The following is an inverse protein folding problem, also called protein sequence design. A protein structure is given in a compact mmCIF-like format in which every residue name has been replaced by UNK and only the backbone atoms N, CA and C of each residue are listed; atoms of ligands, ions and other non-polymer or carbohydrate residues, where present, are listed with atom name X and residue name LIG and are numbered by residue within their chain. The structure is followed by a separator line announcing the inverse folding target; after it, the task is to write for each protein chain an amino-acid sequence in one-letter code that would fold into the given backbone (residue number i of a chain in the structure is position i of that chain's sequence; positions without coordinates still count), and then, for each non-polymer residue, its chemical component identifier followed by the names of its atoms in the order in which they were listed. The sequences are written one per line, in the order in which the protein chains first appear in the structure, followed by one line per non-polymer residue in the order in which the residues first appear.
data_IF_086003387044
#
_entry.id   IF_086003387044
#
_cell.length_a   1.000
_cell.length_b   1.000
_cell.length_c   1.000
_cell.angle_alpha   90.00
_cell.angle_beta   90.00
_cell.angle_gamma   90.00
#
_symmetry.space_group_name_H-M   'P 1'
#
loop_
_entity.id
_entity.type
_entity.pdbx_description
1 polymer ?
#
# COMPACT_ATOMS: atom_id res chain seq x y z
N UNK A 1 44.90 14.02 -8.06
CA UNK A 1 44.22 15.18 -7.30
C UNK A 1 43.32 15.18 -6.27
N UNK A 2 43.65 15.45 -5.26
CA UNK A 2 42.41 15.50 -4.27
C UNK A 2 41.95 16.92 -3.96
N UNK A 3 40.88 16.87 -4.18
CA UNK A 3 40.09 18.45 -4.58
C UNK A 3 40.07 18.47 -3.16
N UNK A 4 40.47 19.90 -2.87
CA UNK A 4 39.98 20.42 -1.20
C UNK A 4 38.75 20.84 -1.05
N UNK A 5 38.52 19.66 -0.32
CA UNK A 5 36.65 19.98 0.27
C UNK A 5 36.49 20.89 0.75
N UNK A 6 35.84 21.68 0.33
CA UNK A 6 34.89 22.75 1.00
C UNK A 6 33.69 22.22 2.05
N UNK A 7 33.70 22.28 3.07
CA UNK A 7 32.80 22.08 4.02
C UNK A 7 31.13 22.71 3.86
N UNK A 8 30.29 21.92 3.28
CA UNK A 8 28.91 22.07 3.09
C UNK A 8 28.62 22.01 1.27
N UNK A 9 29.98 21.98 0.71
CA UNK A 9 29.82 22.02 -1.03
C UNK A 9 29.59 20.67 -1.19
N UNK A 10 29.60 19.75 -0.66
CA UNK A 10 29.30 18.15 -0.99
C UNK A 10 28.14 18.00 -1.97
N UNK A 11 28.39 17.44 -3.14
CA UNK A 11 27.15 17.03 -3.63
C UNK A 11 26.18 15.82 -2.76
N UNK A 12 24.70 16.60 -2.64
CA UNK A 12 23.93 15.21 -1.55
C UNK A 12 23.09 14.86 -2.50
N UNK A 13 22.92 15.13 -3.53
CA UNK A 13 21.56 14.68 -4.70
C UNK A 13 21.57 12.75 -4.36
N UNK A 14 22.32 12.37 -4.17
CA UNK A 14 22.48 10.69 -3.66
C UNK A 14 21.65 10.56 -2.20
N UNK A 15 21.79 11.40 -1.21
CA UNK A 15 21.32 11.41 -0.33
C UNK A 15 19.42 12.05 0.05
N UNK A 16 19.54 13.09 -0.69
CA UNK A 16 18.50 13.43 -1.07
C UNK A 16 17.53 12.63 -1.66
N UNK A 17 17.34 12.06 -2.71
CA UNK A 17 16.88 10.90 -3.44
C UNK A 17 16.47 9.39 -2.39
N UNK A 18 17.55 9.19 -1.63
CA UNK A 18 17.68 8.61 -1.08
C UNK A 18 16.52 8.99 0.48
N UNK A 19 16.70 9.93 0.84
CA UNK A 19 15.41 10.19 2.07
C UNK A 19 14.21 10.78 1.58
N UNK A 20 13.65 11.16 0.16
CA UNK A 20 12.99 11.04 -0.51
C UNK A 20 12.16 9.71 -0.79
N UNK A 21 13.00 8.74 -1.15
CA UNK A 21 12.60 7.66 -1.61
C UNK A 21 12.17 6.59 -0.07
N UNK A 22 12.78 6.57 0.91
CA UNK A 22 12.65 6.32 2.22
C UNK A 22 11.15 6.89 2.91
N UNK A 23 11.29 8.01 3.15
CA UNK A 23 9.88 9.01 3.05
C UNK A 23 8.76 7.90 2.03
N UNK A 24 8.74 8.13 1.41
CA UNK A 24 7.92 7.79 0.17
C UNK A 24 7.47 6.03 0.44
N UNK A 25 8.24 5.03 0.98
CA UNK A 25 8.27 3.98 1.23
C UNK A 25 7.42 3.74 2.37
N UNK A 26 7.74 4.66 3.75
CA UNK A 26 7.36 4.60 4.89
C UNK A 26 5.96 5.36 4.57
N UNK A 27 5.41 6.24 4.20
CA UNK A 27 4.17 6.67 3.90
C UNK A 27 3.19 5.12 3.39
N UNK A 28 4.12 4.49 2.35
CA UNK A 28 2.98 3.54 2.01
C UNK A 28 2.92 2.03 2.76
N UNK A 29 3.89 2.43 3.39
CA UNK A 29 4.25 0.73 4.57
C UNK A 29 2.93 1.38 5.79
N UNK A 30 3.16 2.75 5.99
CA UNK A 30 2.02 3.10 7.20
C UNK A 30 0.57 2.83 6.97
N UNK A 31 -0.38 3.76 5.89
CA UNK A 31 -0.82 3.38 5.09
C UNK A 31 -1.68 2.09 5.40
N UNK A 32 -0.47 0.72 4.55
CA UNK A 32 -0.94 -0.57 4.08
C UNK A 32 -1.41 -1.21 5.15
N UNK A 33 -0.10 -0.72 6.79
CA UNK A 33 -0.14 -1.87 7.92
C UNK A 33 -2.01 -1.10 8.36
N UNK A 34 -2.34 0.18 8.49
CA UNK A 34 -3.82 0.56 8.76
C UNK A 34 -4.99 -0.19 8.36
N UNK A 35 -4.85 -0.21 6.69
CA UNK A 35 -5.45 -0.92 6.21
C UNK A 35 -5.65 -2.52 6.84
N UNK A 36 -4.39 -3.19 6.97
CA UNK A 36 -4.53 -4.75 6.95
C UNK A 36 -5.00 -5.12 8.40
N UNK A 37 -4.30 -4.03 9.58
CA UNK A 37 -5.64 -4.25 10.67
C UNK A 37 -6.61 -3.73 11.06
N UNK A 38 -6.97 -2.74 9.91
CA UNK A 38 -8.40 -2.27 9.39
C UNK A 38 -9.26 -3.73 9.32
N UNK A 39 -8.68 -3.65 8.22
CA UNK A 39 -9.58 -5.45 7.32
C UNK A 39 -9.64 -6.44 8.22
N UNK A 40 -8.55 -7.06 9.13
CA UNK A 40 -8.11 -7.83 10.43
C UNK A 40 -9.67 -7.53 11.16
N UNK A 41 -9.87 -6.66 11.83
CA UNK A 41 -10.55 -6.17 12.97
C UNK A 41 -11.54 -6.55 12.65
N UNK A 42 -12.56 -6.22 11.02
CA UNK A 42 -13.50 -6.24 10.32
C UNK A 42 -13.80 -7.46 10.27
N UNK A 43 -13.07 -8.32 9.58
CA UNK A 43 -13.55 -9.35 9.21
C UNK A 43 -13.12 -10.30 10.30
N UNK A 44 -12.12 -10.55 11.16
CA UNK A 44 -12.49 -11.36 12.26
C UNK A 44 -12.92 -11.30 13.64
N UNK A 45 -12.90 -9.92 13.97
CA UNK A 45 -13.33 -8.90 15.44
C UNK A 45 -14.48 -9.20 14.83
N UNK A 46 -15.05 -8.21 14.04
CA UNK A 46 -16.57 -7.90 14.15
C UNK A 46 -17.08 -8.78 13.33
N UNK A 47 -17.38 -9.64 12.85
CA UNK A 47 -17.56 -11.06 11.83
C UNK A 47 -18.24 -10.48 10.50
N UNK A 48 -17.87 -9.22 10.17
CA UNK A 48 -18.11 -8.45 9.05
C UNK A 48 -17.78 -9.36 7.57
N UNK A 49 -18.88 -9.60 6.87
CA UNK A 49 -18.22 -10.29 5.49
C UNK A 49 -17.38 -9.48 4.58
N UNK A 50 -16.54 -10.66 4.32
CA UNK A 50 -14.68 -10.51 3.77
C UNK A 50 -14.95 -9.15 2.68
N UNK A 51 -16.17 -10.15 1.93
CA UNK A 51 -15.94 -8.73 0.54
C UNK A 51 -16.50 -6.78 0.87
N UNK A 52 -17.36 -7.36 1.62
CA UNK A 52 -17.71 -6.04 2.43
C UNK A 52 -17.11 -5.04 2.98
N UNK A 53 -16.07 -5.76 3.89
CA UNK A 53 -14.45 -5.19 4.29
C UNK A 53 -13.85 -4.84 3.90
N UNK A 54 -13.67 -5.69 2.43
CA UNK A 54 -12.34 -5.02 1.06
C UNK A 54 -13.09 -3.92 0.44
N UNK A 55 -14.34 -4.13 0.18
CA UNK A 55 -14.84 -3.02 -0.42
C UNK A 55 -14.48 -2.02 -0.07
N UNK A 56 -15.26 -1.48 1.48
CA UNK A 56 -15.03 -0.40 2.40
C UNK A 56 -13.89 0.32 2.63
N UNK A 57 -13.18 -0.97 2.94
CA UNK A 57 -11.27 -0.39 2.88
C UNK A 57 -10.31 -0.07 1.28
N UNK A 58 -10.80 -0.87 0.52
CA UNK A 58 -10.53 -0.19 -1.05
C UNK A 58 -10.70 1.05 -1.36
N UNK A 59 -12.23 1.20 -1.16
CA UNK A 59 -12.29 3.03 -1.31
C UNK A 59 -11.52 3.65 -0.33
N UNK A 60 -11.35 3.48 0.86
CA UNK A 60 -10.64 4.30 2.17
C UNK A 60 -9.35 4.18 1.45
N UNK A 61 -8.52 2.92 1.10
CA UNK A 61 -7.14 3.26 0.88
C UNK A 61 -7.16 4.23 -0.66
N UNK A 62 -8.18 4.26 -1.77
CA UNK A 62 -7.57 4.88 -2.94
C UNK A 62 -8.40 6.12 -2.16
N UNK A 63 -8.78 6.52 -1.51
CA UNK A 63 -9.35 8.25 -1.21
C UNK A 63 -7.99 8.93 -0.20
N UNK A 64 -7.23 7.80 0.50
CA UNK A 64 -6.40 8.23 1.43
C UNK A 64 -5.07 8.62 0.40
N UNK A 65 -4.73 7.45 -0.67
CA UNK A 65 -3.99 8.08 -1.96
C UNK A 65 -3.99 9.07 -2.32
N UNK A 66 -5.48 9.31 -2.99
CA UNK A 66 -5.72 10.70 -3.29
C UNK A 66 -5.28 12.28 -2.16
N UNK A 67 -5.70 11.95 -1.18
CA UNK A 67 -5.89 13.04 -0.24
C UNK A 67 -4.22 13.05 0.42
N UNK A 68 -3.52 12.00 0.38
CA UNK A 68 -1.95 12.01 0.84
C UNK A 68 -0.63 12.16 -0.24
N UNK A 69 -1.71 12.27 -1.67
CA UNK A 69 -0.44 12.07 -2.70
C UNK A 69 0.27 11.06 -3.14
N UNK A 70 0.05 10.03 -2.86
CA UNK A 70 1.34 8.55 -2.64
C UNK A 70 1.61 8.50 -3.87
N UNK A 71 1.08 9.05 -4.90
CA UNK A 71 0.90 8.77 -6.64
C UNK A 71 0.53 8.19 -6.98
N UNK A 72 0.56 7.97 -8.63
CA UNK A 72 -0.92 7.18 -9.22
C UNK A 72 -0.22 5.55 -8.87
N UNK A 73 0.80 5.14 -8.66
CA UNK A 73 1.59 4.01 -8.36
C UNK A 73 0.70 3.24 -7.29
N UNK A 74 0.10 3.40 -6.21
CA UNK A 74 -0.68 3.35 -4.95
C UNK A 74 -1.99 2.83 -5.24
N UNK A 75 -2.61 3.87 -5.97
CA UNK A 75 -4.07 3.65 -6.33
C UNK A 75 -4.20 2.09 -7.37
N UNK A 76 -2.77 2.12 -7.86
CA UNK A 76 -2.90 0.87 -8.57
C UNK A 76 -2.75 -0.22 -8.08
N UNK A 77 -1.75 0.11 -7.19
CA UNK A 77 -2.13 -1.48 -6.17
C UNK A 77 -3.04 -1.72 -5.52
N UNK A 78 -3.87 -0.41 -4.70
CA UNK A 78 -4.96 -0.77 -4.24
C UNK A 78 -5.99 -1.23 -5.09
N UNK A 79 -6.14 -1.15 -6.36
CA UNK A 79 -7.09 -1.76 -7.52
C UNK A 79 -6.88 -3.40 -7.70
N UNK A 80 -5.40 -3.60 -7.83
CA UNK A 80 -4.84 -4.72 -8.46
C UNK A 80 -4.86 -5.88 -6.84
N UNK A 81 -4.76 -4.78 -5.70
CA UNK A 81 -5.05 -6.43 -4.58
C UNK A 81 -6.77 -6.75 -4.28
N UNK A 82 -7.67 -6.06 -5.14
CA UNK A 82 -9.04 -5.95 -4.70
C UNK A 82 -9.10 -7.29 -6.08
N UNK A 83 -8.66 -6.66 -7.30
CA UNK A 83 -8.61 -7.60 -8.06
C UNK A 83 -8.23 -9.25 -7.92
N UNK A 84 -7.00 -9.29 -7.29
CA UNK A 84 -6.32 -10.72 -6.87
C UNK A 84 -7.45 -11.20 -6.02
N UNK A 85 -8.10 -10.65 -5.00
CA UNK A 85 -8.85 -11.45 -4.03
C UNK A 85 -10.07 -11.84 -4.48
N UNK A 86 -10.47 -11.22 -5.23
CA UNK A 86 -11.82 -11.66 -6.30
C UNK A 86 -11.74 -13.01 -7.48
N UNK A 87 -10.06 -12.89 -7.82
CA UNK A 87 -9.92 -13.92 -8.62
C UNK A 87 -9.83 -15.16 -7.19
N UNK A 88 -8.82 -15.07 -6.24
CA UNK A 88 -9.12 -15.87 -5.32
C UNK A 88 -10.23 -16.45 -4.70
N UNK A 89 -11.09 -15.43 -4.64
CA UNK A 89 -12.82 -16.18 -4.28
C UNK A 89 -13.62 -16.82 -5.41
N UNK A 90 -12.96 -16.62 -6.26
CA UNK A 90 -13.58 -17.46 -7.83
C UNK A 90 -13.20 -18.67 -7.44
N UNK A 91 -11.47 -18.61 -7.77
CA UNK A 91 -10.69 -20.18 -7.41
C UNK A 91 -11.35 -21.18 -6.15
N UNK A 92 -11.85 -19.87 -4.73
CA UNK A 92 -12.87 -20.82 -4.24
C UNK A 92 -13.77 -21.81 -4.29
N UNK A 93 -14.56 -20.62 -4.73
CA UNK A 93 -15.71 -20.97 -5.64
C UNK A 93 -15.96 -22.11 -6.14
N UNK A 94 -14.64 -22.27 -7.17
CA UNK A 94 -15.04 -23.76 -8.20
C UNK A 94 -14.71 -24.97 -7.46
N UNK A 95 -13.31 -24.76 -6.66
CA UNK A 95 -12.47 -25.69 -5.26
C UNK A 95 -14.04 -26.62 -4.94
N UNK A 96 -14.87 -25.53 -4.34
CA UNK A 96 -15.85 -26.24 -3.65
C UNK A 96 -16.87 -26.82 -4.23
N UNK A 97 -17.05 -26.74 -5.44
CA UNK A 97 -18.19 -27.19 -6.69
C UNK A 97 -17.37 -28.49 -6.90
N UNK A 98 -16.60 -28.75 -7.29
CA UNK A 98 -16.03 -29.99 -7.29
C UNK A 98 -15.72 -31.15 -6.25
N UNK A 99 -15.15 -30.34 -5.50
CA UNK A 99 -14.93 -31.41 -4.16
C UNK A 99 -16.08 -31.71 -3.21
#
# INVERSE_FOLDING_TARGET
MSGEYVRGEMNIDTQKATWEGFMTVAKWSGVMLILAVAYATFTLTMGMNWMIALGILAITGFVLGLVMELGSGWNVAIVSLVVIAVVLQLIIMFAQAVL
#
